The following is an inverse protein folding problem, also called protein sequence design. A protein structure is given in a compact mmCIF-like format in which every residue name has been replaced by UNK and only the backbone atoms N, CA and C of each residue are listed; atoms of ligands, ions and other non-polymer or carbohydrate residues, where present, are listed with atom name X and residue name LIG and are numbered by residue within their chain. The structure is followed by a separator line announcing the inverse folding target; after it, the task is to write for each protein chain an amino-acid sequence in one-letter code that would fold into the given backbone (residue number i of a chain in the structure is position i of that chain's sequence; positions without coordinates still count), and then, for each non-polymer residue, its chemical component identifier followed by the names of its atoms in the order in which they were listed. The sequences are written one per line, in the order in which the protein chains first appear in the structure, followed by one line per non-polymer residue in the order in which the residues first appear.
data_IF_675304821664
#
_entry.id   IF_675304821664
#
_cell.length_a   1.000
_cell.length_b   1.000
_cell.length_c   1.000
_cell.angle_alpha   90.00
_cell.angle_beta   90.00
_cell.angle_gamma   90.00
#
_symmetry.space_group_name_H-M   'P 1'
#
loop_
_entity.id
_entity.type
_entity.pdbx_description
1 polymer ?
#
# COMPACT_ATOMS: atom_id res chain seq x y z
N UNK A 1 10.58 2.99 -10.30
CA UNK A 1 9.90 2.08 -10.04
C UNK A 1 10.27 1.61 -8.64
N UNK A 2 9.60 2.10 -7.70
CA UNK A 2 9.81 1.81 -6.39
C UNK A 2 9.00 0.72 -5.78
N UNK A 3 8.18 0.13 -6.53
CA UNK A 3 7.37 -1.40 -6.00
C UNK A 3 8.37 -2.65 -5.53
N UNK A 4 9.53 -2.96 -6.53
CA UNK A 4 10.35 -3.77 -6.51
C UNK A 4 10.54 -3.87 -5.05
N UNK A 5 11.37 -2.64 -4.80
CA UNK A 5 11.96 -2.64 -2.92
C UNK A 5 11.16 -3.61 -1.92
N UNK A 6 9.47 -2.97 -1.87
CA UNK A 6 8.79 -4.08 -1.08
C UNK A 6 8.42 -5.18 -1.76
N UNK A 7 8.30 -5.46 -2.38
CA UNK A 7 8.11 -7.19 -2.89
C UNK A 7 9.31 -8.35 -2.43
N UNK A 8 10.02 -7.48 -2.52
CA UNK A 8 11.53 -7.93 -2.07
C UNK A 8 11.87 -8.23 -0.83
N UNK A 9 11.12 -7.40 0.34
CA UNK A 9 10.87 -7.40 1.56
C UNK A 9 9.67 -8.26 2.01
N UNK A 10 9.15 -9.04 1.69
CA UNK A 10 8.15 -9.79 1.53
C UNK A 10 6.83 -9.01 1.90
N UNK A 11 6.81 -7.72 1.33
CA UNK A 11 5.19 -6.97 1.33
C UNK A 11 4.54 -7.55 -0.07
N UNK A 12 3.38 -7.47 -0.10
CA UNK A 12 2.67 -7.91 -1.34
C UNK A 12 1.83 -6.97 -1.56
N UNK A 13 0.93 -6.78 -3.18
CA UNK A 13 0.19 -5.38 -3.78
C UNK A 13 -1.28 -5.87 -2.27
N UNK A 14 -1.41 -4.40 -1.95
CA UNK A 14 -2.90 -4.84 -1.53
C UNK A 14 -3.78 -3.38 -1.85
N UNK A 15 -5.04 -3.52 -1.48
CA UNK A 15 -6.38 -2.42 -1.91
C UNK A 15 -6.40 -1.16 -0.84
N UNK A 16 -7.35 -0.13 -0.90
CA UNK A 16 -7.40 0.82 -0.17
C UNK A 16 -7.93 0.17 1.00
N UNK A 17 -9.00 -0.57 0.79
CA UNK A 17 -9.98 -0.79 2.07
C UNK A 17 -9.38 -1.92 3.13
N UNK A 18 -8.16 -2.41 2.57
CA UNK A 18 -7.16 -3.08 3.71
C UNK A 18 -6.20 -2.90 4.40
N UNK A 19 -6.30 -1.20 4.41
CA UNK A 19 -5.39 -0.47 4.92
C UNK A 19 -6.36 0.16 6.56
N UNK A 20 -6.25 0.75 7.42
CA UNK A 20 -7.09 1.05 8.74
C UNK A 20 -7.56 2.11 7.85
N UNK A 21 -9.42 3.03 8.53
CA UNK A 21 -9.90 3.41 8.65
C UNK A 21 -9.89 5.14 8.13
N UNK A 22 -8.62 5.64 8.88
CA UNK A 22 -8.15 6.47 8.65
C UNK A 22 -6.96 6.92 8.20
N UNK A 23 -6.13 5.64 7.46
CA UNK A 23 -5.39 5.63 5.97
C UNK A 23 -6.40 5.91 5.04
N UNK A 24 -7.73 5.56 4.64
CA UNK A 24 -8.08 5.21 3.28
C UNK A 24 -8.71 6.28 3.72
N UNK A 25 -9.53 6.79 4.37
CA UNK A 25 -9.84 8.61 4.39
C UNK A 25 -8.66 9.55 3.92
N UNK A 26 -7.20 9.24 4.51
CA UNK A 26 -6.51 10.10 4.29
C UNK A 26 -5.54 9.78 2.50
N UNK A 27 -6.27 8.60 2.12
CA UNK A 27 -5.61 7.88 1.03
C UNK A 27 -5.54 9.30 -0.26
N UNK A 28 -4.64 9.77 -0.98
CA UNK A 28 -4.77 10.69 -1.70
C UNK A 28 -4.71 9.74 -3.48
N UNK A 29 -5.70 9.81 -3.89
CA UNK A 29 -6.59 9.45 -5.04
C UNK A 29 -5.83 10.13 -5.96
N UNK A 30 -5.13 11.52 -6.35
CA UNK A 30 -4.64 11.79 -7.24
C UNK A 30 -2.94 11.30 -7.49
N UNK A 31 -2.44 10.82 -6.45
CA UNK A 31 -0.88 10.32 -6.45
C UNK A 31 -1.30 8.78 -6.97
N UNK A 32 -2.12 8.11 -7.32
CA UNK A 32 -2.56 6.86 -7.23
C UNK A 32 -0.73 6.01 -7.33
N UNK A 33 -0.81 5.94 -5.66
CA UNK A 33 0.31 5.08 -5.23
C UNK A 33 -0.21 3.51 -5.39
N UNK A 34 0.82 3.19 -5.13
CA UNK A 34 0.56 1.71 -5.27
C UNK A 34 0.50 1.30 -3.28
N UNK A 35 -0.03 0.15 -2.89
CA UNK A 35 -0.18 0.26 -1.65
C UNK A 35 0.54 -1.56 -1.36
N UNK A 36 1.74 -1.49 -0.65
CA UNK A 36 1.95 -2.58 -0.18
C UNK A 36 1.76 -3.11 1.10
N UNK A 37 1.23 -4.09 1.65
CA UNK A 37 0.94 -4.68 3.16
C UNK A 37 1.85 -5.71 3.04
N UNK A 38 2.18 -5.95 4.58
CA UNK A 38 3.12 -7.03 5.09
C UNK A 38 2.59 -7.85 6.69
N UNK A 39 1.56 -8.95 6.05
CA UNK A 39 1.39 -9.28 7.96
C UNK A 39 3.05 -9.56 8.32
N UNK A 40 2.82 -8.88 9.78
CA UNK A 40 4.31 -9.58 10.30
C UNK A 40 3.71 -10.45 10.95
#
# INVERSE_FOLDING_TARGET
YGGRFFLRHGFVEGVISALPLTRQKSYDHQRKSTIYLKKL
#
